data_IF_168079837276
#
_entry.id   IF_168079837276
#
_cell.length_a   1.000
_cell.length_b   1.000
_cell.length_c   1.000
_cell.angle_alpha   90.00
_cell.angle_beta   90.00
_cell.angle_gamma   90.00
#
_symmetry.space_group_name_H-M   'P 1'
#
loop_
_entity.id
_entity.type
_entity.pdbx_description
1 polymer ?
#
# COMPACT_ATOMS: atom_id res chain seq x y z
N UNK A 1 20.82 22.43 82.83
CA UNK A 1 19.86 23.40 82.40
C UNK A 1 18.98 22.19 81.13
N UNK A 2 17.75 22.61 81.23
CA UNK A 2 17.19 21.74 80.13
C UNK A 2 17.30 22.51 78.57
N UNK A 3 17.52 21.95 77.36
CA UNK A 3 17.08 21.79 76.00
C UNK A 3 18.20 20.78 75.72
N UNK A 4 17.70 20.10 73.97
CA UNK A 4 16.30 19.45 73.86
C UNK A 4 16.40 18.56 72.49
N UNK A 5 15.33 17.82 72.29
CA UNK A 5 15.20 16.69 71.05
C UNK A 5 15.37 17.24 69.52
N UNK A 6 16.04 17.06 68.62
CA UNK A 6 15.28 16.57 67.70
C UNK A 6 16.15 15.35 67.20
N UNK A 7 14.83 14.39 66.86
CA UNK A 7 14.35 14.00 65.39
C UNK A 7 14.74 13.10 64.61
N UNK A 8 14.43 12.10 64.35
CA UNK A 8 13.80 11.03 62.89
C UNK A 8 15.65 11.12 62.68
N UNK A 9 16.23 10.70 61.83
CA UNK A 9 16.95 10.05 60.92
C UNK A 9 16.44 9.63 59.35
N UNK A 10 16.80 10.77 58.49
CA UNK A 10 15.94 10.31 57.07
C UNK A 10 17.05 9.76 56.67
N UNK A 11 16.86 8.63 55.78
CA UNK A 11 17.93 7.47 54.98
C UNK A 11 18.04 8.78 53.50
N UNK A 12 19.42 9.32 53.27
CA UNK A 12 19.46 10.03 52.28
C UNK A 12 19.17 8.98 51.16
N UNK A 13 18.28 9.94 50.03
CA UNK A 13 17.55 9.22 48.43
C UNK A 13 18.93 9.64 47.85
N UNK A 14 20.33 8.96 48.12
CA UNK A 14 20.92 9.23 47.21
C UNK A 14 21.89 8.27 46.04
N UNK A 15 21.81 7.09 46.81
CA UNK A 15 22.23 6.03 45.87
C UNK A 15 21.69 5.74 43.97
N UNK A 16 20.26 5.89 44.46
CA UNK A 16 19.76 5.17 42.93
C UNK A 16 19.77 6.67 42.20
N UNK A 17 20.23 7.93 42.45
CA UNK A 17 20.91 9.15 41.53
C UNK A 17 21.90 8.92 41.33
N UNK A 18 22.99 8.16 41.65
CA UNK A 18 24.34 8.17 41.47
C UNK A 18 24.58 6.89 40.21
N UNK A 19 23.82 5.62 40.37
CA UNK A 19 23.61 4.23 39.74
C UNK A 19 23.09 4.53 38.25
N UNK A 20 21.97 5.78 38.19
CA UNK A 20 21.53 6.66 36.80
C UNK A 20 22.43 7.20 36.36
N UNK A 21 23.32 7.95 36.77
CA UNK A 21 24.26 8.50 36.43
C UNK A 21 25.51 7.54 35.53
N UNK A 22 26.05 6.59 36.32
CA UNK A 22 27.00 5.51 35.88
C UNK A 22 27.01 5.28 34.09
N UNK A 23 28.13 4.98 34.00
CA UNK A 23 27.74 4.62 32.23
C UNK A 23 27.25 3.30 31.96
N UNK A 24 27.34 2.18 32.84
CA UNK A 24 26.35 1.01 33.13
C UNK A 24 25.18 1.34 32.86
N UNK A 25 24.53 2.37 33.23
CA UNK A 25 22.98 2.96 33.80
C UNK A 25 22.80 3.42 32.57
N UNK A 26 23.18 3.89 31.96
CA UNK A 26 23.14 5.07 30.43
C UNK A 26 23.23 3.85 29.67
N UNK A 27 23.95 2.81 29.49
CA UNK A 27 24.13 1.43 28.60
C UNK A 27 22.52 0.48 28.52
N UNK A 28 22.16 0.71 29.96
CA UNK A 28 20.92 -0.21 30.38
C UNK A 28 19.94 0.01 30.04
N UNK A 29 19.77 1.74 29.87
CA UNK A 29 18.56 2.61 29.27
C UNK A 29 18.31 2.92 28.04
N UNK A 30 19.68 2.86 27.09
CA UNK A 30 19.72 2.65 25.59
C UNK A 30 19.31 1.20 24.75
N UNK A 31 19.91 0.17 26.25
CA UNK A 31 19.46 -1.30 25.80
C UNK A 31 17.60 -1.30 25.77
N UNK A 32 17.32 -1.04 26.62
CA UNK A 32 16.21 -0.73 27.09
C UNK A 32 15.27 -0.29 26.20
N UNK A 33 15.62 1.56 25.63
CA UNK A 33 14.94 1.89 24.55
C UNK A 33 15.35 1.22 23.18
N UNK A 34 16.25 0.46 23.47
CA UNK A 34 16.14 -0.02 21.39
C UNK A 34 15.23 -2.09 22.06
N UNK A 35 15.43 -2.52 22.66
CA UNK A 35 14.48 -3.56 23.16
C UNK A 35 13.14 -2.98 23.22
N UNK A 36 12.77 -1.73 23.41
CA UNK A 36 11.45 -1.85 23.46
C UNK A 36 11.23 -0.97 21.86
N UNK A 37 12.11 -0.96 21.30
CA UNK A 37 11.85 -0.24 19.91
C UNK A 37 11.58 -1.40 18.77
N UNK A 38 12.79 -2.96 19.51
CA UNK A 38 12.15 -3.86 18.78
C UNK A 38 10.82 -4.29 19.07
N UNK A 39 10.39 -4.42 20.43
CA UNK A 39 9.10 -5.07 20.83
C UNK A 39 7.98 -4.03 20.31
N UNK A 40 8.04 -2.73 19.71
CA UNK A 40 6.90 -1.87 18.76
C UNK A 40 7.04 -2.30 17.92
N UNK A 41 8.08 -2.60 17.47
CA UNK A 41 8.46 -3.56 15.89
C UNK A 41 8.19 -4.66 15.21
N UNK A 42 8.27 -5.59 16.38
CA UNK A 42 7.18 -7.18 16.58
C UNK A 42 5.84 -6.82 16.94
N UNK A 43 5.11 -5.82 17.52
CA UNK A 43 3.95 -5.88 18.08
C UNK A 43 3.24 -5.22 16.50
N UNK A 44 3.50 -4.41 16.20
CA UNK A 44 3.31 -3.58 14.87
C UNK A 44 2.58 -4.55 13.79
N UNK A 45 3.18 -5.77 13.43
CA UNK A 45 1.84 -6.74 12.78
C UNK A 45 1.07 -6.69 13.22
N UNK A 46 1.30 -7.01 14.94
CA UNK A 46 -0.14 -7.57 16.16
C UNK A 46 -1.36 -6.58 15.75
N UNK A 47 -0.52 -5.44 16.16
CA UNK A 47 -1.28 -4.16 15.91
C UNK A 47 -2.24 -4.24 15.00
N UNK A 48 -2.00 -4.34 13.37
CA UNK A 48 -2.36 -4.26 12.02
C UNK A 48 -3.68 -5.29 11.85
N UNK A 49 -3.00 -6.65 12.83
CA UNK A 49 -4.24 -7.53 12.52
C UNK A 49 -5.26 -7.31 13.34
N UNK A 50 -5.29 -6.70 14.42
CA UNK A 50 -5.75 -6.76 15.61
C UNK A 50 -6.33 -5.45 15.94
N UNK A 51 -6.27 -4.44 15.09
CA UNK A 51 -7.00 -3.24 14.63
C UNK A 51 -8.59 -3.27 14.03
N UNK A 52 -9.31 -2.52 14.10
CA UNK A 52 -10.18 -2.33 12.82
C UNK A 52 -9.99 -2.36 11.57
N UNK A 53 -10.12 -2.93 10.45
CA UNK A 53 -9.22 -3.05 9.09
C UNK A 53 -9.44 -2.45 8.46
N UNK A 54 -10.47 -1.56 8.88
CA UNK A 54 -10.95 -0.05 7.91
C UNK A 54 -10.05 0.89 8.58
N UNK A 55 -8.92 0.86 9.02
CA UNK A 55 -8.14 2.22 9.70
C UNK A 55 -6.64 2.05 8.73
N UNK A 56 -6.20 1.14 7.95
CA UNK A 56 -4.81 0.98 7.38
C UNK A 56 -4.68 1.53 6.34
N UNK A 57 -5.67 2.00 5.66
CA UNK A 57 -5.37 2.74 4.54
C UNK A 57 -5.83 4.35 4.58
N UNK A 58 -5.82 4.88 5.02
CA UNK A 58 -5.86 6.37 5.14
C UNK A 58 -4.71 6.90 4.03
N UNK A 59 -5.99 7.59 2.79
CA UNK A 59 -5.46 8.27 1.79
C UNK A 59 -6.16 8.94 1.07
N UNK A 60 -7.06 9.62 1.61
CA UNK A 60 -7.85 10.74 0.60
C UNK A 60 -9.12 10.08 0.33
N UNK A 61 -10.16 11.33 0.29
CA UNK A 61 -11.69 10.42 0.11
C UNK A 61 -11.74 10.55 -1.28
N UNK A 62 -11.27 9.62 -2.12
CA UNK A 62 -11.41 9.72 -3.31
C UNK A 62 -12.63 8.68 -3.82
N UNK A 63 -13.36 8.49 -2.84
CA UNK A 63 -14.92 7.66 -3.01
C UNK A 63 -15.72 7.73 -4.21
N UNK A 64 -16.08 9.23 -4.12
CA UNK A 64 -17.06 9.59 -5.29
C UNK A 64 -16.29 9.68 -6.75
N UNK A 65 -15.23 10.05 -6.78
CA UNK A 65 -14.45 10.11 -7.56
C UNK A 65 -14.50 8.84 -8.18
N UNK A 66 -14.20 7.99 -7.56
CA UNK A 66 -14.05 6.72 -7.98
C UNK A 66 -15.17 6.05 -8.62
N UNK A 67 -16.33 6.12 -7.94
CA UNK A 67 -17.71 5.90 -8.49
C UNK A 67 -17.81 6.40 -9.79
N UNK A 68 -17.71 7.46 -9.98
CA UNK A 68 -17.94 8.60 -11.13
C UNK A 68 -17.19 7.92 -12.45
N UNK A 69 -15.46 8.05 -12.12
CA UNK A 69 -15.15 6.84 -13.55
C UNK A 69 -15.30 5.56 -13.16
N UNK A 70 -15.86 4.66 -12.61
CA UNK A 70 -16.11 3.13 -12.61
C UNK A 70 -17.86 3.70 -13.33
N UNK A 71 -18.79 4.49 -12.66
CA UNK A 71 -19.90 4.79 -13.64
C UNK A 71 -19.91 5.38 -14.87
N UNK A 72 -18.37 6.27 -15.55
CA UNK A 72 -18.45 6.59 -17.11
C UNK A 72 -17.83 5.07 -17.48
N UNK A 73 -17.03 4.22 -17.16
CA UNK A 73 -16.33 2.87 -17.57
C UNK A 73 -17.83 1.60 -17.64
N UNK A 74 -18.38 1.86 -16.47
CA UNK A 74 -19.65 1.00 -16.93
C UNK A 74 -21.06 1.48 -17.33
N UNK A 75 -20.80 2.81 -17.67
CA UNK A 75 -22.01 3.11 -18.43
C UNK A 75 -21.43 3.18 -19.93
N UNK A 76 -20.62 3.22 -20.89
CA UNK A 76 -19.98 3.35 -22.30
C UNK A 76 -19.27 1.79 -22.52
N UNK A 77 -19.81 1.17 -23.77
CA UNK A 77 -18.90 -0.14 -24.15
C UNK A 77 -17.41 0.53 -24.56
N UNK A 78 -17.49 2.18 -25.07
CA UNK A 78 -15.86 2.37 -25.17
C UNK A 78 -15.62 3.64 -24.48
N UNK A 79 -14.41 3.55 -23.47
CA UNK A 79 -14.40 4.67 -22.84
C UNK A 79 -13.00 5.22 -23.06
N UNK A 80 -12.70 6.31 -23.13
CA UNK A 80 -11.61 7.25 -23.42
C UNK A 80 -11.06 8.43 -22.11
N UNK A 81 -10.37 8.07 -21.52
CA UNK A 81 -9.80 9.17 -20.70
C UNK A 81 -8.63 10.25 -21.19
N UNK A 82 -9.17 11.31 -21.56
CA UNK A 82 -7.69 12.13 -22.21
C UNK A 82 -7.38 13.42 -21.33
N UNK A 83 -6.48 13.98 -22.11
CA UNK A 83 -5.82 14.80 -21.72
C UNK A 83 -6.42 16.20 -22.43
N UNK A 84 -6.51 17.54 -22.06
CA UNK A 84 -6.60 18.17 -22.61
C UNK A 84 -4.98 19.30 -23.48
N UNK A 85 -5.36 19.00 -24.31
CA UNK A 85 -4.17 19.21 -25.84
C UNK A 85 -3.72 18.53 -25.97
N UNK A 86 -3.88 17.12 -25.68
CA UNK A 86 -3.17 15.77 -26.02
C UNK A 86 -3.45 15.38 -27.54
N UNK A 87 -2.20 15.92 -28.48
CA UNK A 87 -2.59 15.56 -30.04
C UNK A 87 -2.64 13.61 -29.58
N UNK A 88 -2.00 12.66 -28.94
CA UNK A 88 -2.00 11.64 -29.36
C UNK A 88 -3.80 10.92 -28.64
N UNK A 89 -4.30 11.76 -28.07
CA UNK A 89 -5.62 11.35 -27.41
C UNK A 89 -6.91 12.06 -29.14
N UNK A 90 -6.62 13.19 -29.80
CA UNK A 90 -7.08 12.90 -30.93
C UNK A 90 -6.74 11.93 -31.93
N UNK A 91 -6.06 11.40 -31.81
CA UNK A 91 -5.36 10.21 -32.99
C UNK A 91 -6.70 9.20 -32.37
N UNK A 92 -6.63 8.68 -31.07
CA UNK A 92 -7.18 7.74 -31.05
C UNK A 92 -9.01 7.89 -31.14
N UNK A 93 -9.48 9.06 -31.04
CA UNK A 93 -10.83 9.76 -30.98
C UNK A 93 -11.21 9.22 -32.60
N UNK A 94 -9.89 10.06 -33.53
CA UNK A 94 -10.61 9.95 -35.05
C UNK A 94 -10.15 8.67 -35.51
N UNK A 95 -9.22 7.69 -35.02
CA UNK A 95 -9.18 6.49 -35.65
C UNK A 95 -10.64 5.66 -35.45
N UNK A 96 -11.00 5.75 -33.80
CA UNK A 96 -12.72 5.19 -33.58
C UNK A 96 -13.57 5.66 -34.22
N UNK A 97 -13.85 6.88 -34.54
CA UNK A 97 -14.38 7.91 -35.39
C UNK A 97 -14.59 7.30 -37.09
N UNK A 98 -13.29 6.98 -37.36
CA UNK A 98 -13.27 6.43 -38.81
C UNK A 98 -13.68 5.69 -39.12
N UNK A 99 -13.26 4.21 -37.81
CA UNK A 99 -14.21 2.98 -38.13
C UNK A 99 -15.48 3.38 -37.64
N UNK A 100 -15.97 3.74 -37.06
CA UNK A 100 -17.58 4.01 -36.80
C UNK A 100 -18.21 3.78 -35.74
N UNK A 101 -17.66 3.23 -34.62
CA UNK A 101 -17.38 3.08 -33.11
C UNK A 101 -17.88 3.83 -32.42
N UNK A 102 -19.40 4.13 -31.87
CA UNK A 102 -19.40 4.60 -30.86
C UNK A 102 -18.56 5.01 -29.51
N UNK A 103 -18.21 5.60 -29.07
CA UNK A 103 -17.05 6.14 -27.51
C UNK A 103 -18.05 7.40 -27.13
N UNK A 104 -17.32 7.43 -25.95
CA UNK A 104 -16.90 7.94 -24.73
C UNK A 104 -16.15 8.84 -24.37
N UNK A 105 -15.95 10.03 -24.24
CA UNK A 105 -14.48 10.62 -23.92
C UNK A 105 -14.70 11.49 -22.73
N UNK A 106 -13.68 11.37 -21.68
CA UNK A 106 -13.49 12.08 -20.25
C UNK A 106 -12.28 12.81 -19.86
N UNK A 107 -12.07 13.93 -19.67
CA UNK A 107 -10.91 14.43 -19.27
C UNK A 107 -10.91 14.08 -17.85
N UNK A 108 -9.27 13.53 -18.21
CA UNK A 108 -8.80 12.56 -16.82
C UNK A 108 -7.74 13.39 -16.14
N UNK A 109 -7.53 14.46 -16.82
CA UNK A 109 -6.54 15.21 -15.89
C UNK A 109 -6.58 15.87 -14.56
N UNK A 110 -7.95 15.67 -14.19
CA UNK A 110 -7.63 16.21 -12.54
C UNK A 110 -7.05 14.97 -11.25
N UNK A 111 -6.22 15.48 -10.60
CA UNK A 111 -5.56 14.88 -9.89
C UNK A 111 -6.23 13.31 -8.61
N UNK A 112 -7.34 13.87 -8.75
CA UNK A 112 -7.75 12.67 -7.82
C UNK A 112 -8.31 11.61 -9.06
N UNK A 113 -8.71 12.08 -9.96
CA UNK A 113 -9.40 11.01 -11.71
C UNK A 113 -8.23 10.61 -11.56
N UNK A 114 -6.68 11.10 -11.47
CA UNK A 114 -5.40 10.50 -12.36
C UNK A 114 -5.26 9.69 -10.72
N UNK A 115 -5.36 9.47 -9.92
CA UNK A 115 -5.05 9.19 -8.91
C UNK A 115 -5.61 7.53 -8.34
N UNK A 116 -7.00 8.07 -8.93
CA UNK A 116 -8.01 6.65 -9.02
C UNK A 116 -7.44 5.90 -10.17
N UNK A 117 -7.44 6.20 -11.44
CA UNK A 117 -6.91 5.27 -12.20
C UNK A 117 -5.69 4.95 -12.03
N UNK A 118 -4.32 5.45 -11.08
CA UNK A 118 -3.14 4.78 -11.34
C UNK A 118 -3.67 3.60 -10.21
N UNK A 119 -4.55 4.05 -9.34
CA UNK A 119 -4.43 2.63 -7.69
C UNK A 119 -5.52 1.58 -8.57
N UNK A 120 -6.11 1.71 -9.22
CA UNK A 120 -7.47 0.54 -9.57
C UNK A 120 -6.74 -0.50 -10.77
N UNK A 121 -6.02 0.65 -11.87
CA UNK A 121 -5.11 0.10 -12.91
C UNK A 121 -3.99 -0.77 -12.51
N UNK A 122 -2.99 -0.45 -11.16
CA UNK A 122 -2.36 -0.93 -10.71
C UNK A 122 -0.89 -0.69 -11.99
N UNK A 123 -1.43 0.57 -12.39
CA UNK A 123 0.03 0.72 -13.26
C UNK A 123 0.79 2.06 -12.36
N UNK A 124 2.44 1.55 -13.66
CA UNK A 124 3.63 2.01 -12.87
C UNK A 124 3.93 3.53 -13.30
N UNK A 125 3.12 3.88 -14.32
CA UNK A 125 2.82 4.99 -14.83
C UNK A 125 1.82 5.31 -15.80
N UNK A 126 0.54 6.27 -15.25
CA UNK A 126 -0.67 7.08 -16.16
C UNK A 126 -0.22 7.84 -17.06
N UNK A 127 -0.21 7.08 -18.60
CA UNK A 127 0.16 7.85 -19.65
C UNK A 127 -1.82 8.17 -20.37
N UNK A 128 -1.93 9.46 -21.26
CA UNK A 128 -3.25 9.40 -21.73
C UNK A 128 -2.81 9.26 -23.75
N UNK A 129 -3.94 8.81 -23.89
CA UNK A 129 -5.13 8.10 -23.67
C UNK A 129 -5.06 7.14 -22.72
N UNK A 130 -6.20 7.03 -22.50
CA UNK A 130 -6.13 5.55 -21.97
C UNK A 130 -7.60 4.95 -21.73
N UNK A 131 -7.48 3.55 -22.77
CA UNK A 131 -8.77 3.88 -23.75
C UNK A 131 -9.46 1.92 -22.83
N UNK A 132 -10.65 1.87 -22.63
CA UNK A 132 -11.62 1.00 -21.97
C UNK A 132 -12.92 0.26 -23.10
N UNK A 133 -12.58 -0.88 -23.26
CA UNK A 133 -13.84 -1.72 -24.13
C UNK A 133 -14.16 -2.69 -23.60
N UNK A 134 -15.43 -2.39 -22.94
CA UNK A 134 -16.71 -2.78 -21.87
C UNK A 134 -16.05 -3.44 -21.00
N UNK A 135 -15.40 -2.37 -20.09
CA UNK A 135 -14.43 -2.53 -18.69
C UNK A 135 -13.37 -2.67 -18.68
N UNK A 136 -12.71 -3.48 -19.59
CA UNK A 136 -11.34 -3.99 -19.76
C UNK A 136 -10.20 -2.60 -20.12
N UNK A 137 -9.83 -2.76 -19.17
CA UNK A 137 -8.16 -1.76 -19.79
C UNK A 137 -7.99 -2.25 -20.89
N UNK A 138 -7.09 -1.44 -22.51
CA UNK A 138 -7.11 -1.87 -23.42
C UNK A 138 -5.63 -1.36 -23.25
N UNK A 139 -5.26 0.05 -23.14
CA UNK A 139 -3.85 0.62 -22.65
C UNK A 139 -4.11 2.21 -23.63
N UNK A 140 -3.19 2.86 -24.48
CA UNK A 140 -3.27 4.26 -25.18
C UNK A 140 -3.37 3.96 -26.32
N UNK A 141 -3.08 5.04 -27.23
CA UNK A 141 -3.50 4.88 -28.83
C UNK A 141 -2.65 4.09 -29.59
N UNK A 142 -1.36 3.16 -29.29
CA UNK A 142 -0.82 2.59 -29.97
C UNK A 142 -0.99 1.03 -30.12
N UNK A 143 -1.64 0.10 -28.96
CA UNK A 143 -2.50 -0.65 -28.10
C UNK A 143 -3.72 -0.73 -28.92
N UNK A 144 -4.31 0.71 -29.27
CA UNK A 144 -5.43 0.93 -29.98
C UNK A 144 -5.46 0.64 -31.38
N UNK A 145 -4.28 1.10 -31.67
CA UNK A 145 -3.93 0.87 -33.20
C UNK A 145 -3.43 -0.59 -33.79
N UNK A 146 -2.83 -1.13 -32.63
CA UNK A 146 -2.25 -3.07 -32.59
C UNK A 146 -3.51 -4.03 -32.30
N UNK A 147 -4.26 -3.39 -31.54
CA UNK A 147 -5.92 -4.24 -31.05
C UNK A 147 -6.81 -4.36 -32.70
N UNK A 148 -6.98 -3.14 -33.31
CA UNK A 148 -7.53 -2.98 -34.47
C UNK A 148 -7.18 -3.18 -35.82
N UNK A 149 -6.19 -3.72 -35.65
CA UNK A 149 -5.19 -4.47 -36.73
C UNK A 149 -5.46 -5.82 -36.76
N UNK A 150 -4.85 -6.27 -35.56
CA UNK A 150 -5.11 -8.01 -35.08
C UNK A 150 -6.36 -8.68 -35.20
N UNK A 151 -7.12 -7.21 -35.53
CA UNK A 151 -9.04 -7.98 -35.02
C UNK A 151 -9.30 -7.98 -33.54
N UNK A 152 -8.38 -7.81 -32.74
CA UNK A 152 -8.55 -7.91 -30.87
C UNK A 152 -10.05 -6.95 -30.39
N UNK A 153 -10.07 -5.80 -30.91
CA UNK A 153 -10.52 -4.92 -30.47
C UNK A 153 -12.45 -5.75 -30.80
N UNK A 154 -12.43 -6.15 -31.92
CA UNK A 154 -13.60 -6.39 -32.42
C UNK A 154 -14.26 -7.64 -31.39
N UNK A 155 -13.56 -8.78 -31.03
CA UNK A 155 -13.28 -9.53 -30.23
C UNK A 155 -13.27 -8.92 -28.52
N UNK A 156 -13.32 -8.03 -28.17
CA UNK A 156 -13.30 -7.26 -26.82
C UNK A 156 -14.71 -6.52 -26.86
N UNK A 157 -15.41 -6.31 -27.94
CA UNK A 157 -16.76 -5.50 -28.53
C UNK A 157 -17.55 -6.60 -28.15
N UNK A 158 -17.33 -7.93 -28.87
CA UNK A 158 -18.37 -9.17 -28.91
C UNK A 158 -18.34 -9.82 -27.47
N UNK A 159 -17.63 -9.64 -26.72
CA UNK A 159 -17.15 -10.42 -24.87
C UNK A 159 -18.08 -9.77 -24.03
N UNK A 160 -18.58 -10.36 -23.12
CA UNK A 160 -19.46 -9.79 -21.86
C UNK A 160 -18.94 -8.73 -21.26
N UNK A 161 -19.38 -7.77 -21.08
CA UNK A 161 -19.12 -6.63 -20.47
C UNK A 161 -18.14 -6.87 -18.95
N UNK A 162 -17.01 -6.60 -18.53
CA UNK A 162 -16.24 -6.58 -17.27
C UNK A 162 -16.58 -6.00 -16.09
N UNK A 163 -16.96 -5.68 -14.98
CA UNK A 163 -17.26 -4.58 -14.02
C UNK A 163 -15.58 -3.82 -14.36
N UNK A 164 -15.89 -2.46 -14.15
CA UNK A 164 -14.30 -1.95 -13.91
C UNK A 164 -13.26 -2.48 -12.45
N UNK A 165 -12.70 -2.38 -12.80
CA UNK A 165 -11.66 -3.31 -11.57
C UNK A 165 -11.71 -2.18 -10.41
N UNK A 166 -12.26 -2.77 -9.61
CA UNK A 166 -12.79 -1.94 -8.04
C UNK A 166 -12.26 -2.78 -7.17
N UNK A 167 -11.09 -1.72 -6.39
CA UNK A 167 -10.28 -2.72 -5.12
C UNK A 167 -9.94 -3.16 -5.22
N UNK A 168 -9.03 -3.98 -6.41
CA UNK A 168 -8.49 -5.42 -6.18
C UNK A 168 -7.23 -5.24 -5.68
N UNK A 169 -7.51 -6.31 -4.43
CA UNK A 169 -8.59 -7.25 -3.93
C UNK A 169 -9.37 -7.89 -4.51
N UNK A 170 -8.96 -8.38 -5.67
CA UNK A 170 -9.36 -9.78 -5.96
C UNK A 170 -8.84 -10.54 -4.56
N UNK A 171 -10.10 -11.00 -3.62
CA UNK A 171 -10.01 -12.20 -2.79
C UNK A 171 -8.47 -13.10 -3.80
N UNK A 172 -7.04 -13.00 -3.31
CA UNK A 172 -6.50 -14.00 -3.71
C UNK A 172 -6.84 -15.44 -4.42
N UNK A 173 -6.90 -16.41 -5.18
CA UNK A 173 -7.36 -17.12 -5.59
C UNK A 173 -6.99 -18.11 -3.98
N UNK A 174 -7.88 -18.93 -3.77
CA UNK A 174 -7.70 -20.08 -2.27
C UNK A 174 -6.21 -20.80 -2.26
N UNK A 175 -5.93 -20.97 -3.29
CA UNK A 175 -4.60 -21.79 -3.53
C UNK A 175 -2.81 -20.50 -3.46
N UNK A 176 -3.61 -19.46 -3.39
CA UNK A 176 -2.61 -18.86 -3.45
C UNK A 176 -2.21 -18.14 -2.06
N UNK A 177 -2.86 -18.39 -1.29
CA UNK A 177 -2.10 -18.13 0.16
C UNK A 177 -0.88 -18.50 0.46
N UNK A 178 0.49 -18.84 -0.06
CA UNK A 178 1.62 -18.74 -0.20
C UNK A 178 2.66 -17.56 -0.38
N UNK A 179 2.04 -16.61 -1.25
CA UNK A 179 2.41 -15.38 -1.48
C UNK A 179 2.04 -14.06 -0.51
N UNK A 180 3.21 -13.29 -0.30
CA UNK A 180 3.26 -12.40 1.04
C UNK A 180 3.02 -11.10 -0.10
N UNK A 181 2.17 -10.44 1.04
CA UNK A 181 1.75 -8.91 0.34
C UNK A 181 2.84 -7.82 -0.52
N UNK A 182 3.76 -8.30 -0.74
CA UNK A 182 5.00 -7.88 -1.65
C UNK A 182 5.42 -8.90 -2.71
N UNK A 183 4.69 -9.99 -2.72
CA UNK A 183 5.11 -10.82 -3.86
C UNK A 183 6.33 -11.67 -3.75
N UNK A 184 6.75 -11.68 -2.44
CA UNK A 184 7.66 -12.31 -1.76
C UNK A 184 7.42 -13.71 -1.59
N UNK A 185 7.96 -14.99 -1.72
CA UNK A 185 8.23 -15.88 -1.07
C UNK A 185 7.70 -16.37 0.19
N UNK A 186 6.83 -17.35 0.83
CA UNK A 186 6.49 -17.34 1.96
C UNK A 186 7.70 -18.17 3.03
N UNK A 187 8.67 -19.08 2.54
CA UNK A 187 9.84 -19.08 3.58
C UNK A 187 10.86 -18.11 3.66
N UNK A 188 10.35 -17.37 3.40
CA UNK A 188 11.47 -15.62 3.94
C UNK A 188 10.71 -15.16 4.83
N UNK A 189 9.57 -15.67 5.21
CA UNK A 189 9.36 -14.93 6.70
C UNK A 189 9.67 -16.43 7.85
N UNK A 190 9.94 -17.14 7.17
CA UNK A 190 9.64 -18.68 8.33
C UNK A 190 11.83 -18.31 8.39
N UNK A 191 12.62 -18.08 7.66
CA UNK A 191 13.90 -17.56 7.89
C UNK A 191 14.16 -16.40 8.39
N UNK A 192 12.99 -15.24 8.99
CA UNK A 192 13.45 -14.33 9.36
C UNK A 192 13.23 -14.52 10.69
N UNK A 193 11.90 -15.20 11.00
CA UNK A 193 12.04 -15.47 12.81
C UNK A 193 12.85 -16.61 13.38
N UNK A 194 13.06 -17.40 12.40
CA UNK A 194 14.59 -18.26 12.49
C UNK A 194 15.72 -17.99 13.35
N UNK A 195 16.31 -16.66 12.12
CA UNK A 195 17.46 -16.01 12.50
C UNK A 195 17.07 -14.64 13.47
N UNK A 196 16.05 -14.43 13.55
CA UNK A 196 16.16 -13.83 15.04
C UNK A 196 15.98 -14.78 16.54
N UNK A 197 15.39 -15.78 16.38
CA UNK A 197 15.38 -17.31 17.33
C UNK A 197 16.91 -17.39 17.60
N UNK A 198 17.67 -17.62 17.09
CA UNK A 198 19.30 -18.11 16.76
C UNK A 198 19.75 -16.85 17.27
N UNK A 199 19.94 -15.89 16.89
CA UNK A 199 20.29 -14.81 17.71
C UNK A 199 20.00 -14.10 19.16
N UNK A 200 18.59 -14.62 19.75
CA UNK A 200 18.28 -14.89 20.94
C UNK A 200 18.81 -15.82 21.95
N UNK A 201 19.07 -17.09 21.07
CA UNK A 201 19.76 -18.23 21.82
C UNK A 201 20.93 -17.97 21.98
N UNK A 202 21.64 -17.48 21.09
CA UNK A 202 23.02 -16.63 21.08
C UNK A 202 23.33 -15.65 22.01
N UNK A 203 22.58 -14.60 22.24
CA UNK A 203 22.18 -13.56 23.42
C UNK A 203 22.48 -14.53 24.49
N UNK A 204 21.82 -15.04 24.99
CA UNK A 204 21.42 -15.95 26.18
C UNK A 204 22.22 -16.67 26.31
N UNK A 205 22.98 -17.49 25.65
CA UNK A 205 24.29 -18.25 25.67
C UNK A 205 25.15 -17.58 26.28
N UNK A 206 25.40 -16.12 25.61
CA UNK A 206 26.71 -14.93 25.92
C UNK A 206 26.14 -14.46 26.92
N UNK A 207 25.35 -14.12 27.76
CA UNK A 207 24.65 -14.08 29.42
C UNK A 207 24.62 -14.88 30.31
N UNK A 208 24.43 -16.13 29.40
CA UNK A 208 25.10 -16.93 30.93
C UNK A 208 26.46 -17.64 31.10
N UNK A 209 27.36 -17.30 30.32
CA UNK A 209 28.59 -18.07 29.63
C UNK A 209 29.35 -16.91 30.19
N UNK A 210 29.12 -15.21 30.52
CA UNK A 210 29.98 -13.83 30.49
C UNK A 210 30.13 -13.52 31.34
#
# INVERSE_FOLDING_TARGET
GRVAMPASGTVPATTEAHWLASPAGRVKRIALRDALGYLDEYLLPLRRCCGPCARAFGGGDNSAEREAVREAVDGSDVMIFKKEGCGYCLRAEELLSQRGVPFSSAVGDGAQTRTVLYRELRLPLVTYPLIFVRGVFLGGSDQLVDALDSGMFDKLLGAPRKPFPTGVFAMPDPLRLLCGPRGQPWYCFQWHVYANWVRAMSLVHVCIFA
#
